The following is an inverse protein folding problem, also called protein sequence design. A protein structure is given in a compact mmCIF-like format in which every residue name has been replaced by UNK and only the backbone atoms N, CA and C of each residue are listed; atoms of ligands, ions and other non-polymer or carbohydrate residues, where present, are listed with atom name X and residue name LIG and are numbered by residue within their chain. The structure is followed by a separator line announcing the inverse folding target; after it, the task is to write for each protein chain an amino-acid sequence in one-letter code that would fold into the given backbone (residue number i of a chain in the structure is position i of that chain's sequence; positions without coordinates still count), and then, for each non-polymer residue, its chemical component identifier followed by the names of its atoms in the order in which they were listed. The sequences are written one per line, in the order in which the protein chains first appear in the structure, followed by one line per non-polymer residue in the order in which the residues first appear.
data_IF_128202513332
#
_entry.id   IF_128202513332
#
_cell.length_a   1.000
_cell.length_b   1.000
_cell.length_c   1.000
_cell.angle_alpha   90.00
_cell.angle_beta   90.00
_cell.angle_gamma   90.00
#
_symmetry.space_group_name_H-M   'P 1'
#
loop_
_entity.id
_entity.type
_entity.pdbx_description
1 polymer ?
#
# COMPACT_ATOMS: atom_id res chain seq x y z
N UNK A 1 24.13 -5.44 -4.62
CA UNK A 1 23.51 -6.80 -4.08
C UNK A 1 24.20 -7.81 -4.86
N UNK A 2 23.88 -9.18 -3.93
CA UNK A 2 24.32 -10.29 -4.82
C UNK A 2 23.00 -10.69 -5.29
N UNK A 3 23.35 -10.65 -6.88
CA UNK A 3 22.61 -11.11 -8.50
C UNK A 3 21.68 -11.88 -7.95
N UNK A 4 20.64 -11.74 -7.56
CA UNK A 4 19.73 -13.28 -6.89
C UNK A 4 19.21 -14.10 -8.31
N UNK A 5 19.18 -13.46 -9.35
CA UNK A 5 18.58 -13.47 -10.93
C UNK A 5 19.29 -13.73 -12.11
N UNK A 6 19.00 -15.07 -13.02
CA UNK A 6 19.77 -15.20 -14.21
C UNK A 6 18.47 -14.53 -15.14
N UNK A 7 18.83 -14.30 -16.55
CA UNK A 7 17.75 -14.43 -17.21
C UNK A 7 18.21 -14.87 -18.59
N UNK A 8 17.09 -15.92 -18.95
CA UNK A 8 16.49 -16.42 -20.73
C UNK A 8 15.92 -15.70 -21.34
N UNK A 9 16.31 -15.05 -22.12
CA UNK A 9 15.98 -13.82 -23.11
C UNK A 9 14.98 -14.37 -23.95
N UNK A 10 15.65 -15.86 -24.55
CA UNK A 10 14.81 -16.66 -25.65
C UNK A 10 13.74 -17.35 -25.16
N UNK A 11 13.55 -17.63 -24.38
CA UNK A 11 12.28 -18.53 -23.21
C UNK A 11 11.34 -17.07 -22.23
N UNK A 12 11.89 -16.15 -22.26
CA UNK A 12 11.37 -15.16 -21.12
C UNK A 12 11.18 -15.57 -20.00
N UNK A 13 12.38 -15.86 -19.37
CA UNK A 13 12.12 -16.31 -17.85
C UNK A 13 13.45 -15.56 -17.10
N UNK A 14 12.99 -15.24 -15.53
CA UNK A 14 13.77 -14.92 -14.76
C UNK A 14 14.15 -15.51 -13.62
N UNK A 15 15.40 -16.35 -13.65
CA UNK A 15 15.51 -17.91 -13.22
C UNK A 15 16.22 -17.30 -11.95
N UNK A 16 15.48 -17.40 -10.76
CA UNK A 16 16.52 -17.57 -9.26
C UNK A 16 17.55 -18.36 -9.47
N UNK A 17 18.54 -17.96 -8.70
CA UNK A 17 20.11 -17.97 -8.76
C UNK A 17 19.81 -19.75 -7.82
N UNK A 18 20.72 -20.09 -7.76
CA UNK A 18 20.99 -21.23 -6.56
C UNK A 18 21.03 -21.00 -5.00
N UNK A 19 20.12 -21.89 -4.20
CA UNK A 19 20.12 -21.08 -2.88
C UNK A 19 19.13 -20.13 -2.57
N UNK A 20 18.71 -19.83 -3.64
CA UNK A 20 17.79 -18.30 -3.44
C UNK A 20 16.30 -18.60 -2.61
N UNK A 21 15.63 -18.86 -1.71
CA UNK A 21 14.77 -18.94 -1.21
C UNK A 21 13.78 -17.69 -1.17
N UNK A 22 14.14 -16.56 -1.40
CA UNK A 22 13.33 -15.23 -1.07
C UNK A 22 13.47 -14.30 -2.33
N UNK A 23 12.86 -13.89 -2.50
CA UNK A 23 12.58 -12.70 -3.73
C UNK A 23 11.97 -11.50 -2.77
N UNK A 24 12.27 -9.87 -3.11
CA UNK A 24 11.53 -9.25 -3.03
C UNK A 24 11.56 -8.70 -4.33
N UNK A 25 9.78 -8.52 -4.61
CA UNK A 25 9.37 -8.02 -6.30
C UNK A 25 9.84 -6.75 -6.29
N UNK A 26 9.93 -5.96 -6.08
CA UNK A 26 10.75 -4.61 -5.54
C UNK A 26 12.11 -4.30 -6.14
N UNK A 27 12.87 -4.59 -4.39
CA UNK A 27 14.27 -4.56 -5.13
C UNK A 27 14.67 -5.85 -5.43
N UNK A 28 14.89 -6.94 -5.63
CA UNK A 28 15.13 -8.05 -6.00
C UNK A 28 14.89 -8.13 -7.36
N UNK A 29 13.69 -8.09 -7.83
CA UNK A 29 13.02 -8.64 -9.50
C UNK A 29 13.18 -7.09 -10.08
N UNK A 30 12.10 -6.03 -9.79
CA UNK A 30 12.42 -4.32 -10.21
C UNK A 30 13.49 -3.67 -10.33
N UNK A 31 14.09 -3.79 -9.55
CA UNK A 31 15.37 -2.36 -9.20
C UNK A 31 16.35 -3.29 -9.89
N UNK A 32 16.89 -4.23 -9.30
CA UNK A 32 17.91 -4.81 -9.96
C UNK A 32 18.00 -5.55 -11.38
N UNK A 33 16.53 -6.32 -12.15
CA UNK A 33 16.71 -6.47 -13.66
C UNK A 33 16.86 -4.74 -14.26
N UNK A 34 16.24 -4.05 -13.67
CA UNK A 34 16.29 -2.85 -14.38
C UNK A 34 17.40 -2.09 -14.66
N UNK A 35 18.48 -2.37 -13.81
CA UNK A 35 19.81 -1.91 -13.41
C UNK A 35 20.55 -2.60 -14.79
N UNK A 36 20.43 -4.25 -14.76
CA UNK A 36 21.40 -5.08 -15.68
C UNK A 36 20.85 -4.30 -16.90
N UNK A 37 19.89 -4.44 -17.58
CA UNK A 37 18.56 -3.76 -18.30
C UNK A 37 19.90 -2.78 -18.86
N UNK A 38 20.48 -2.01 -18.00
CA UNK A 38 21.10 -0.38 -18.40
C UNK A 38 22.27 -0.61 -18.31
N UNK A 39 23.06 -1.69 -18.38
CA UNK A 39 24.51 -2.17 -18.19
C UNK A 39 25.35 -3.11 -19.53
N UNK A 40 23.67 -4.38 -18.87
CA UNK A 40 24.23 -5.54 -20.19
C UNK A 40 23.99 -5.19 -21.48
N UNK A 41 25.01 -5.30 -22.68
CA UNK A 41 24.50 -5.06 -23.67
C UNK A 41 23.61 -5.48 -24.80
N UNK A 42 23.49 -7.00 -24.12
CA UNK A 42 22.75 -8.79 -24.53
C UNK A 42 21.34 -7.85 -23.99
N UNK A 43 21.22 -7.48 -23.04
CA UNK A 43 19.56 -7.50 -22.12
C UNK A 43 19.23 -6.23 -22.96
N UNK A 44 19.50 -4.79 -22.86
CA UNK A 44 19.40 -3.75 -23.42
C UNK A 44 18.70 -3.72 -24.68
N UNK A 45 18.71 -4.41 -25.79
CA UNK A 45 18.09 -4.40 -26.80
C UNK A 45 17.23 -5.58 -26.67
N UNK A 46 16.83 -5.79 -25.69
CA UNK A 46 15.22 -6.39 -25.12
C UNK A 46 14.61 -5.56 -24.74
N UNK A 47 12.95 -5.12 -24.72
CA UNK A 47 12.31 -4.25 -24.39
C UNK A 47 12.16 -5.03 -22.82
N UNK A 48 12.35 -4.07 -21.95
CA UNK A 48 12.40 -4.18 -20.34
C UNK A 48 11.22 -4.67 -20.17
N UNK A 49 10.82 -5.97 -19.37
CA UNK A 49 9.95 -6.83 -19.36
C UNK A 49 9.06 -6.61 -17.60
N UNK A 50 9.45 -5.28 -17.14
CA UNK A 50 8.40 -5.28 -16.10
C UNK A 50 8.24 -3.72 -16.20
N UNK A 51 7.09 -3.38 -15.45
CA UNK A 51 6.48 -1.59 -15.26
C UNK A 51 5.88 -2.17 -13.70
N UNK A 52 6.29 -1.10 -12.90
CA UNK A 52 5.96 -0.55 -11.90
C UNK A 52 4.15 0.21 -11.58
N UNK A 53 3.39 0.10 -10.85
CA UNK A 53 2.46 1.07 -10.99
C UNK A 53 1.87 0.94 -9.56
N UNK A 54 2.10 2.50 -9.44
CA UNK A 54 2.32 2.68 -7.79
C UNK A 54 3.76 3.21 -7.02
N UNK A 55 3.70 3.49 -5.83
CA UNK A 55 5.05 3.41 -5.18
C UNK A 55 5.22 5.13 -5.11
N UNK A 56 4.08 5.75 -5.84
CA UNK A 56 4.07 7.46 -5.44
C UNK A 56 3.44 8.15 -3.41
N UNK A 57 4.35 8.78 -3.52
CA UNK A 57 3.98 9.21 -2.11
C UNK A 57 2.74 9.53 -1.84
N UNK A 58 1.79 9.55 -1.16
CA UNK A 58 0.65 10.01 -0.57
C UNK A 58 0.26 11.05 0.95
N UNK A 59 1.54 11.79 0.86
CA UNK A 59 1.78 12.51 2.11
C UNK A 59 2.06 12.18 3.36
N UNK A 60 2.32 12.69 4.16
CA UNK A 60 2.50 12.61 5.89
C UNK A 60 3.50 10.86 5.80
N UNK A 61 4.58 10.97 5.02
CA UNK A 61 5.36 10.01 5.08
C UNK A 61 5.20 8.39 4.56
N UNK A 62 3.64 8.32 4.23
CA UNK A 62 3.09 7.30 3.79
C UNK A 62 3.11 6.90 1.56
N UNK A 63 3.49 6.03 1.17
CA UNK A 63 3.54 5.70 0.01
C UNK A 63 2.86 4.66 -0.22
N UNK A 64 2.00 4.62 -1.77
CA UNK A 64 1.53 3.91 -2.02
C UNK A 64 2.56 2.43 -2.17
N UNK A 65 1.81 0.73 -2.18
CA UNK A 65 2.68 -0.26 -2.01
C UNK A 65 2.66 -0.27 -4.09
N UNK A 66 3.76 -0.39 -4.11
CA UNK A 66 3.97 -0.59 -5.73
C UNK A 66 3.53 -1.99 -6.24
N UNK A 67 3.16 -2.03 -7.40
CA UNK A 67 2.12 -3.57 -8.07
C UNK A 67 3.61 -3.64 -8.90
N UNK A 68 4.38 -4.45 -9.28
CA UNK A 68 5.09 -5.12 -10.68
C UNK A 68 4.46 -6.08 -10.98
N UNK A 69 4.45 -5.84 -12.46
CA UNK A 69 3.61 -6.34 -13.79
C UNK A 69 4.24 -7.03 -14.54
N UNK A 70 4.56 -8.11 -14.47
CA UNK A 70 5.24 -9.13 -15.57
C UNK A 70 4.82 -8.61 -17.16
N UNK A 71 5.66 -8.55 -17.95
CA UNK A 71 4.93 -7.89 -19.32
C UNK A 71 5.28 -9.05 -19.98
N UNK A 72 4.85 -8.58 -21.81
CA UNK A 72 5.56 -9.75 -22.56
C UNK A 72 5.65 -11.56 -22.69
N UNK A 73 4.36 -11.90 -21.86
CA UNK A 73 4.66 -12.74 -21.40
C UNK A 73 6.01 -13.98 -20.51
N UNK A 74 7.15 -12.72 -19.68
CA UNK A 74 7.74 -13.13 -18.71
C UNK A 74 7.24 -14.01 -17.76
N UNK A 75 7.96 -14.74 -17.57
CA UNK A 75 7.84 -15.65 -16.04
C UNK A 75 8.99 -15.52 -15.24
N UNK A 76 8.45 -15.69 -13.92
CA UNK A 76 10.18 -16.55 -12.98
C UNK A 76 9.91 -17.94 -12.89
N UNK A 77 10.95 -18.35 -12.89
CA UNK A 77 11.39 -20.01 -12.31
C UNK A 77 12.03 -20.11 -11.54
N UNK A 78 11.73 -20.55 -10.58
CA UNK A 78 12.27 -21.21 -8.88
C UNK A 78 13.84 -21.75 -9.22
N UNK A 79 14.69 -21.47 -8.30
CA UNK A 79 16.00 -22.81 -8.00
C UNK A 79 15.59 -23.99 -8.34
N UNK A 80 16.03 -24.98 -8.94
CA UNK A 80 16.03 -26.35 -8.91
C UNK A 80 16.53 -27.32 -7.72
N UNK A 81 15.87 -26.96 -6.35
CA UNK A 81 15.78 -27.78 -5.34
C UNK A 81 14.18 -27.92 -4.39
N UNK A 82 14.25 -29.00 -3.55
CA UNK A 82 12.76 -28.87 -2.59
C UNK A 82 13.06 -27.34 -1.77
N UNK A 83 12.06 -26.58 -1.80
CA UNK A 83 11.93 -25.64 -0.92
C UNK A 83 10.67 -24.88 -0.85
N UNK A 84 10.37 -23.65 0.21
CA UNK A 84 9.80 -22.83 -0.06
C UNK A 84 10.12 -21.48 -0.39
N UNK A 85 9.70 -20.71 -1.49
CA UNK A 85 9.96 -19.89 -2.29
C UNK A 85 9.10 -18.71 -1.49
N UNK A 86 9.64 -18.25 -0.85
CA UNK A 86 9.14 -16.61 -0.05
C UNK A 86 9.09 -15.38 -1.06
N UNK A 87 8.07 -15.05 -1.50
CA UNK A 87 7.96 -13.81 -2.66
C UNK A 87 7.17 -12.19 -1.52
N UNK A 88 8.11 -11.37 -1.38
CA UNK A 88 7.20 -10.33 -0.29
C UNK A 88 7.08 -9.31 -1.59
N UNK A 89 6.15 -8.51 -2.00
CA UNK A 89 5.68 -7.77 -2.22
C UNK A 89 4.41 -8.29 -3.40
N UNK A 90 3.80 -7.57 -4.68
CA UNK A 90 2.91 -7.21 -5.04
C UNK A 90 3.26 -7.48 -6.57
N UNK A 91 3.19 -8.95 -7.11
CA UNK A 91 3.44 -9.22 -8.55
C UNK A 91 1.84 -9.79 -9.44
N UNK A 92 2.04 -9.18 -10.22
CA UNK A 92 1.00 -9.62 -11.01
C UNK A 92 1.39 -9.60 -12.89
N UNK A 93 0.69 -10.12 -13.53
CA UNK A 93 1.38 -10.04 -15.04
C UNK A 93 0.01 -9.59 -15.68
N UNK A 94 0.56 -9.11 -17.14
CA UNK A 94 -0.45 -8.68 -17.91
C UNK A 94 -1.79 -9.52 -18.83
N UNK A 95 -1.23 -10.74 -18.50
CA UNK A 95 -2.02 -11.71 -19.08
C UNK A 95 -2.92 -12.89 -17.82
N UNK A 96 -2.81 -11.83 -16.89
CA UNK A 96 -3.22 -12.60 -15.42
C UNK A 96 -2.95 -14.10 -15.37
N UNK A 97 -2.13 -14.73 -16.06
CA UNK A 97 -1.79 -16.18 -15.47
C UNK A 97 -0.73 -16.22 -14.13
N UNK A 98 0.03 -17.41 -13.79
CA UNK A 98 0.72 -17.39 -13.24
C UNK A 98 1.89 -16.91 -13.55
N UNK A 99 2.49 -15.94 -12.62
CA UNK A 99 3.43 -15.28 -12.89
C UNK A 99 5.00 -16.51 -12.79
N UNK A 100 4.60 -17.98 -12.26
CA UNK A 100 5.62 -18.64 -12.12
C UNK A 100 5.45 -19.67 -13.20
N UNK A 101 6.87 -20.58 -13.31
CA UNK A 101 6.92 -21.48 -14.44
C UNK A 101 7.30 -22.71 -13.50
N UNK A 102 6.91 -23.99 -13.80
CA UNK A 102 7.94 -24.91 -12.61
C UNK A 102 9.07 -25.28 -12.92
N UNK A 103 9.88 -25.80 -11.97
CA UNK A 103 11.10 -26.38 -11.98
C UNK A 103 11.19 -27.50 -12.97
N UNK A 104 12.49 -27.58 -13.70
CA UNK A 104 12.85 -28.50 -14.69
C UNK A 104 13.36 -29.87 -14.09
N UNK A 105 13.39 -30.23 -13.08
CA UNK A 105 13.57 -31.31 -12.16
C UNK A 105 12.49 -31.47 -11.55
N UNK A 106 12.68 -32.48 -11.16
CA UNK A 106 11.18 -33.83 -9.52
C UNK A 106 11.76 -32.78 -8.40
N UNK A 107 11.34 -31.51 -8.36
CA UNK A 107 11.23 -30.95 -7.03
C UNK A 107 10.01 -30.18 -6.79
N UNK A 108 9.74 -30.00 -5.14
CA UNK A 108 8.82 -29.78 -4.68
C UNK A 108 9.19 -28.53 -4.28
N UNK A 109 8.63 -27.10 -4.86
CA UNK A 109 8.74 -25.82 -4.77
C UNK A 109 7.35 -25.50 -4.20
N UNK A 110 7.48 -24.58 -2.73
CA UNK A 110 5.99 -23.96 -2.67
C UNK A 110 6.39 -22.78 -2.46
N UNK A 111 5.16 -22.35 -3.59
CA UNK A 111 5.31 -20.33 -3.12
C UNK A 111 4.35 -19.99 -2.35
N UNK A 112 4.99 -19.22 -1.56
CA UNK A 112 4.64 -18.29 -0.82
C UNK A 112 4.83 -16.84 -0.93
N UNK A 113 3.10 -16.13 -1.02
CA UNK A 113 3.61 -14.71 -1.26
C UNK A 113 3.34 -14.03 -0.10
N UNK A 114 4.09 -12.74 0.20
CA UNK A 114 3.29 -12.06 1.14
C UNK A 114 3.52 -11.04 0.38
N UNK A 115 1.89 -10.34 0.12
CA UNK A 115 1.60 -9.20 -0.33
C UNK A 115 1.19 -8.37 0.48
N UNK A 116 0.56 -6.89 0.37
CA UNK A 116 0.62 -5.74 0.36
C UNK A 116 -0.47 -4.83 -0.10
N UNK A 117 -1.67 -4.36 0.56
CA UNK A 117 -2.58 -3.24 0.27
C UNK A 117 -2.18 -1.92 0.74
N UNK A 118 -1.13 -1.57 0.82
CA UNK A 118 -0.99 -0.41 1.32
C UNK A 118 -1.55 0.95 0.40
N UNK A 119 -2.78 1.35 0.86
CA UNK A 119 -2.54 2.86 1.12
C UNK A 119 -4.09 3.05 0.99
N UNK A 120 -4.83 3.28 2.00
CA UNK A 120 -6.20 4.21 2.15
C UNK A 120 -5.90 5.13 2.87
N UNK A 121 -6.19 6.59 2.34
CA UNK A 121 -6.02 7.79 2.56
C UNK A 121 -7.27 8.13 2.99
N UNK A 122 -8.12 8.19 4.42
CA UNK A 122 -9.24 8.65 4.28
C UNK A 122 -8.99 10.67 4.74
N UNK A 123 -8.75 11.68 3.78
CA UNK A 123 -8.75 12.63 4.06
C UNK A 123 -10.19 12.87 4.34
N UNK A 124 -10.52 13.23 5.73
CA UNK A 124 -11.19 13.78 6.22
C UNK A 124 -11.20 15.33 5.78
N UNK A 125 -11.86 15.93 5.06
CA UNK A 125 -11.58 17.24 4.79
C UNK A 125 -12.90 18.03 5.55
N UNK A 126 -12.61 18.99 6.46
CA UNK A 126 -13.67 19.74 6.98
C UNK A 126 -13.92 21.15 6.22
N UNK A 127 -15.25 21.01 5.75
CA UNK A 127 -15.55 22.32 5.08
C UNK A 127 -15.78 23.34 5.89
N UNK A 128 -15.49 24.57 5.46
CA UNK A 128 -16.29 25.86 5.40
C UNK A 128 -18.05 25.54 6.02
N UNK A 129 -18.47 24.52 5.91
CA UNK A 129 -19.85 24.52 5.77
C UNK A 129 -19.58 24.04 7.00
N UNK A 130 -18.84 22.80 7.58
CA UNK A 130 -19.12 21.78 8.65
C UNK A 130 -18.72 22.76 9.80
N UNK A 131 -17.37 23.59 9.53
CA UNK A 131 -17.19 24.37 10.61
C UNK A 131 -18.65 25.63 10.96
N UNK A 132 -19.40 25.80 10.06
CA UNK A 132 -20.24 26.76 10.32
C UNK A 132 -21.91 25.92 11.17
N UNK A 133 -21.64 24.93 10.21
CA UNK A 133 -22.91 23.68 10.72
C UNK A 133 -22.40 23.61 12.34
N UNK A 134 -21.38 23.25 13.12
CA UNK A 134 -20.71 22.82 14.13
C UNK A 134 -20.86 23.95 15.09
N UNK A 135 -20.80 25.27 14.45
CA UNK A 135 -21.10 26.60 15.70
C UNK A 135 -22.36 26.86 15.53
N UNK A 136 -23.04 26.57 14.45
CA UNK A 136 -24.81 26.71 14.56
C UNK A 136 -25.62 25.90 15.41
N UNK A 137 -25.02 24.34 15.66
CA UNK A 137 -25.28 23.78 16.78
C UNK A 137 -24.94 23.69 18.05
N UNK A 138 -23.52 24.19 18.17
CA UNK A 138 -23.18 25.01 19.38
C UNK A 138 -23.88 25.90 20.41
N UNK A 139 -24.78 27.14 19.27
CA UNK A 139 -25.31 28.22 19.65
C UNK A 139 -26.55 28.19 20.09
N UNK A 140 -27.42 26.97 19.20
CA UNK A 140 -29.03 26.55 19.30
C UNK A 140 -29.00 25.50 20.03
N UNK A 141 -27.63 25.05 20.92
CA UNK A 141 -27.71 24.29 21.88
C UNK A 141 -28.66 24.55 22.61
N UNK A 142 -29.71 23.25 22.97
CA UNK A 142 -30.70 23.29 24.49
C UNK A 142 -29.91 23.68 25.71
N UNK A 143 -30.38 24.88 26.18
CA UNK A 143 -29.45 24.86 27.66
C UNK A 143 -30.13 23.58 28.63
N UNK A 144 -31.32 22.97 28.29
CA UNK A 144 -31.72 21.85 28.68
C UNK A 144 -31.16 20.33 28.76
N UNK A 145 -30.15 20.52 27.85
CA UNK A 145 -29.05 18.94 27.25
C UNK A 145 -28.12 19.45 28.68
N UNK A 146 -27.67 20.62 29.11
CA UNK A 146 -26.20 21.04 29.73
C UNK A 146 -26.99 21.08 31.43
N UNK A 147 -28.01 20.81 31.62
CA UNK A 147 -27.98 21.10 33.57
C UNK A 147 -27.19 20.05 34.50
N UNK A 148 -25.82 19.56 33.91
CA UNK A 148 -25.04 18.75 35.14
C UNK A 148 -25.08 19.63 36.03
N UNK A 149 -24.41 19.09 37.06
CA UNK A 149 -23.83 19.81 37.83
C UNK A 149 -22.33 20.37 37.71
N UNK A 150 -22.00 21.37 37.58
CA UNK A 150 -20.24 22.14 37.05
C UNK A 150 -20.27 22.29 35.48
N UNK A 151 -21.25 21.93 34.93
CA UNK A 151 -21.48 22.50 33.76
C UNK A 151 -21.42 24.10 33.02
N UNK A 152 -20.61 24.84 32.23
CA UNK A 152 -21.35 25.84 31.59
C UNK A 152 -23.05 26.22 31.77
N UNK A 153 -23.42 25.34 31.16
CA UNK A 153 -24.80 25.19 30.51
C UNK A 153 -25.93 25.43 32.12
N UNK A 154 -25.59 24.53 32.93
CA UNK A 154 -26.35 24.57 34.02
C UNK A 154 -25.92 25.82 35.06
N UNK A 155 -24.40 26.54 34.81
CA UNK A 155 -24.37 28.17 34.99
C UNK A 155 -25.16 28.89 34.52
N UNK A 156 -25.37 28.98 32.99
CA UNK A 156 -25.96 30.18 32.45
C UNK A 156 -27.50 29.76 32.39
N UNK A 157 -28.20 28.79 32.65
CA UNK A 157 -29.60 28.41 32.94
C UNK A 157 -29.41 28.83 34.59
N UNK A 158 -28.85 28.68 35.71
CA UNK A 158 -29.12 29.35 36.87
C UNK A 158 -28.97 30.71 37.08
N UNK A 159 -27.97 31.23 36.16
CA UNK A 159 -27.74 32.69 36.00
C UNK A 159 -29.17 33.42 35.29
N UNK A 160 -29.65 32.73 34.78
CA UNK A 160 -31.30 33.23 33.57
C UNK A 160 -32.17 33.03 34.75
N UNK A 161 -32.31 32.31 35.42
CA UNK A 161 -33.33 31.66 36.26
C UNK A 161 -33.12 33.10 37.35
N UNK A 162 -31.91 33.62 38.05
CA UNK A 162 -31.82 34.56 39.31
C UNK A 162 -32.37 35.82 38.99
N UNK A 163 -31.77 35.96 37.15
CA UNK A 163 -32.01 37.20 36.63
C UNK A 163 -33.31 37.79 36.68
N UNK A 164 -34.15 36.40 35.99
CA UNK A 164 -35.71 36.47 36.20
C UNK A 164 -36.30 36.70 37.37
N UNK A 165 -36.15 35.95 38.26
CA UNK A 165 -36.39 36.72 39.68
C UNK A 165 -36.07 38.02 40.45
N UNK A 166 -34.72 38.12 39.92
CA UNK A 166 -34.61 39.58 40.42
C UNK A 166 -35.61 40.83 39.84
N UNK A 167 -36.31 40.52 38.27
CA UNK A 167 -36.33 41.68 37.37
C UNK A 167 -38.18 41.83 38.55
N UNK A 168 -38.77 40.67 39.20
CA UNK A 168 -40.10 40.50 39.50
C UNK A 168 -39.75 41.82 41.32
N UNK A 169 -38.99 42.08 41.77
CA UNK A 169 -38.79 42.81 42.80
C UNK A 169 -38.94 44.68 42.30
#
# INVERSE_FOLDING_TARGET
MAQKLTYDTDNKLFILNSSVTDLDVVVDLYSDAKEDWLTDTLLNKFRFPLVAIGGQGIGGGKVISPYIMLKYGWKIRPHEADHTLTIAGNLITEDESTPFVNVLGDYQVIIKSIISSNSLTTGVAISSSDLANIADKVWDEAIAGHLIAGSTGKTINDTRTRATLASLK
#
